data_IF_730831053139
#
_entry.id   IF_730831053139
#
_cell.length_a   1.000
_cell.length_b   1.000
_cell.length_c   1.000
_cell.angle_alpha   90.00
_cell.angle_beta   90.00
_cell.angle_gamma   90.00
#
_symmetry.space_group_name_H-M   'P 1'
#
loop_
_entity.id
_entity.type
_entity.pdbx_description
1 polymer ?
#
# COMPACT_ATOMS: atom_id res chain seq x y z
N UNK A 1 -1.21 -11.56 -24.85
CA UNK A 1 -2.05 -12.01 -23.79
C UNK A 1 -1.81 -10.78 -23.12
N UNK A 2 -2.50 -10.03 -22.11
CA UNK A 2 -2.74 -9.02 -21.26
C UNK A 2 -1.57 -9.47 -19.92
N UNK A 3 -1.01 -8.63 -19.59
CA UNK A 3 0.00 -8.92 -18.51
C UNK A 3 0.03 -9.71 -17.43
N UNK A 4 -1.14 -9.60 -16.48
CA UNK A 4 -1.70 -10.38 -15.80
C UNK A 4 -2.66 -11.41 -15.86
N UNK A 5 -2.99 -11.82 -17.79
CA UNK A 5 -4.14 -12.82 -18.12
C UNK A 5 -3.69 -14.11 -16.59
N UNK A 6 -4.69 -14.23 -16.75
CA UNK A 6 -4.65 -15.25 -15.37
C UNK A 6 -4.70 -15.08 -14.06
N UNK A 7 -4.01 -14.19 -13.58
CA UNK A 7 -4.08 -13.17 -12.79
C UNK A 7 -5.11 -13.08 -11.29
N UNK A 8 -5.09 -13.07 -10.00
CA UNK A 8 -6.02 -12.97 -9.27
C UNK A 8 -5.62 -11.51 -8.29
N UNK A 9 -6.00 -10.44 -8.08
CA UNK A 9 -5.56 -9.20 -7.23
C UNK A 9 -6.70 -8.85 -6.20
N UNK A 10 -6.49 -9.32 -5.11
CA UNK A 10 -7.14 -8.50 -3.88
C UNK A 10 -6.61 -6.85 -3.83
N UNK A 11 -7.54 -6.07 -3.32
CA UNK A 11 -7.82 -5.19 -3.33
C UNK A 11 -8.31 -4.21 -2.04
N UNK A 12 -7.54 -3.69 -1.19
CA UNK A 12 -8.34 -3.22 -0.19
C UNK A 12 -8.83 -2.04 -0.09
N UNK A 13 -9.71 -1.02 0.45
CA UNK A 13 -10.16 0.37 0.11
C UNK A 13 -10.28 0.10 -0.95
N UNK A 14 -11.16 -0.67 -1.58
CA UNK A 14 -11.55 -0.48 -3.38
C UNK A 14 -12.81 0.01 -3.77
N UNK A 15 -13.32 0.53 -2.83
CA UNK A 15 -14.76 0.91 -3.07
C UNK A 15 -14.74 2.59 -3.87
N UNK A 16 -13.41 2.63 -4.05
CA UNK A 16 -13.00 4.48 -4.51
C UNK A 16 -11.85 4.84 -4.50
N UNK A 17 -11.71 5.98 -4.95
CA UNK A 17 -10.13 6.46 -4.64
C UNK A 17 -8.87 5.75 -6.07
N UNK A 18 -7.92 5.34 -5.55
CA UNK A 18 -7.18 4.56 -5.75
C UNK A 18 -7.28 3.40 -5.83
N UNK A 19 -7.62 2.83 -4.57
CA UNK A 19 -8.19 1.45 -5.07
C UNK A 19 -9.17 1.10 -5.74
N UNK A 20 -10.12 1.81 -6.05
CA UNK A 20 -11.28 1.56 -7.29
C UNK A 20 -10.56 1.48 -8.76
N UNK A 21 -9.59 2.54 -8.89
CA UNK A 21 -8.90 3.01 -10.10
C UNK A 21 -8.02 1.83 -10.13
N UNK A 22 -7.33 1.35 -9.23
CA UNK A 22 -6.00 -0.01 -9.28
C UNK A 22 -6.87 -1.12 -9.92
N UNK A 23 -8.21 -1.45 -9.25
CA UNK A 23 -9.49 -2.62 -9.68
C UNK A 23 -9.57 -2.58 -10.96
N UNK A 24 -9.70 -1.55 -11.54
CA UNK A 24 -10.21 -1.19 -12.87
C UNK A 24 -8.83 -1.44 -13.70
N UNK A 25 -7.73 -0.79 -13.41
CA UNK A 25 -6.33 -0.63 -14.09
C UNK A 25 -6.05 -2.66 -14.25
N UNK A 26 -5.73 -3.23 -13.07
CA UNK A 26 -5.71 -4.40 -13.08
C UNK A 26 -6.71 -5.28 -13.94
N UNK A 27 -7.84 -4.95 -14.19
CA UNK A 27 -8.65 -5.54 -14.85
C UNK A 27 -8.79 -5.86 -16.16
N UNK A 28 -8.24 -4.68 -16.94
CA UNK A 28 -7.33 -4.01 -18.22
C UNK A 28 -6.76 -5.09 -18.52
N UNK A 29 -5.79 -5.12 -17.41
CA UNK A 29 -4.55 -6.30 -17.81
C UNK A 29 -4.96 -8.13 -17.72
N UNK A 30 -5.92 -7.98 -17.33
CA UNK A 30 -6.61 -9.27 -17.35
C UNK A 30 -6.40 -10.48 -16.24
N UNK A 31 -6.50 -9.19 -15.05
CA UNK A 31 -6.69 -10.01 -13.66
C UNK A 31 -8.16 -9.97 -13.41
N UNK A 32 -8.28 -11.43 -12.57
CA UNK A 32 -9.88 -11.29 -11.62
C UNK A 32 -9.48 -10.70 -10.51
N UNK A 33 -10.38 -9.56 -10.44
CA UNK A 33 -9.88 -8.58 -8.67
C UNK A 33 -11.44 -9.02 -7.72
N UNK A 34 -10.36 -9.55 -6.86
CA UNK A 34 -11.82 -9.53 -5.31
C UNK A 34 -11.56 -7.60 -4.81
N UNK A 35 -12.65 -6.92 -4.70
CA UNK A 35 -12.92 -6.15 -4.26
C UNK A 35 -13.37 -6.04 -2.54
N UNK A 36 -12.15 -5.14 -1.75
CA UNK A 36 -12.43 -5.75 -0.50
C UNK A 36 -12.24 -4.01 0.30
N UNK A 37 -13.35 -4.24 0.70
CA UNK A 37 -14.12 -2.42 1.07
C UNK A 37 -15.02 -2.62 2.91
N UNK A 38 -14.74 -1.76 3.48
CA UNK A 38 -16.01 -1.50 4.98
C UNK A 38 -17.56 -1.13 4.06
N UNK A 39 -17.04 -0.17 2.88
CA UNK A 39 -18.65 0.42 2.20
C UNK A 39 -19.20 -0.74 1.39
N UNK A 40 -20.03 -0.97 1.58
CA UNK A 40 -20.75 -2.21 0.79
C UNK A 40 -21.63 -1.65 -0.51
N UNK A 41 -21.91 -0.82 -0.47
CA UNK A 41 -23.09 -0.29 -1.97
C UNK A 41 -21.91 -0.11 -2.83
N UNK A 42 -20.87 0.47 -2.47
CA UNK A 42 -19.64 1.56 -3.20
C UNK A 42 -18.46 0.21 -3.71
N UNK A 43 -18.59 -0.41 -2.79
CA UNK A 43 -17.74 -1.69 -3.25
C UNK A 43 -18.31 -3.00 -3.86
N UNK A 44 -19.57 -2.48 -4.34
CA UNK A 44 -20.20 -4.33 -4.91
C UNK A 44 -20.33 -3.29 -6.43
N UNK A 45 -20.84 -1.71 -6.30
CA UNK A 45 -20.69 -1.28 -7.80
C UNK A 45 -19.24 -1.37 -8.46
N UNK A 46 -18.01 -1.31 -8.11
CA UNK A 46 -16.73 -1.17 -8.13
C UNK A 46 -16.56 -2.86 -8.66
N UNK A 47 -17.06 -3.72 -7.91
CA UNK A 47 -16.79 -5.18 -8.36
C UNK A 47 -17.70 -5.74 -9.40
N UNK A 48 -19.28 -4.74 -9.77
CA UNK A 48 -19.48 -5.23 -10.74
C UNK A 48 -18.83 -4.42 -11.91
N UNK A 49 -18.63 -3.22 -12.24
CA UNK A 49 -18.04 -2.39 -12.92
C UNK A 49 -16.72 -3.27 -13.76
N UNK A 50 -15.60 -4.20 -12.58
CA UNK A 50 -14.79 -4.87 -13.18
C UNK A 50 -15.05 -6.59 -13.22
N UNK A 51 -16.35 -6.77 -13.30
CA UNK A 51 -16.63 -8.31 -13.25
C UNK A 51 -16.03 -9.11 -12.16
N UNK A 52 -15.77 -8.85 -10.66
CA UNK A 52 -14.65 -9.08 -9.82
C UNK A 52 -15.91 -9.17 -8.66
N UNK A 53 -15.42 -9.81 -7.68
CA UNK A 53 -15.93 -10.38 -6.41
C UNK A 53 -16.00 -9.33 -5.53
N UNK A 54 -16.92 -9.11 -4.52
CA UNK A 54 -17.03 -8.06 -3.43
C UNK A 54 -17.18 -8.80 -2.22
N UNK A 55 -15.99 -8.03 -0.62
CA UNK A 55 -16.22 -8.77 0.37
C UNK A 55 -16.10 -7.72 1.18
N UNK A 56 -17.04 -7.55 2.12
CA UNK A 56 -16.69 -6.32 3.40
C UNK A 56 -16.12 -7.08 4.10
N UNK A 57 -15.13 -6.29 4.70
CA UNK A 57 -14.15 -6.42 5.42
C UNK A 57 -13.69 -5.09 6.28
N UNK A 58 -13.58 -4.74 7.81
CA UNK A 58 -12.70 -3.87 8.29
C UNK A 58 -11.33 -4.08 8.54
N UNK A 59 -10.34 -3.72 7.39
CA UNK A 59 -9.26 -4.24 7.79
C UNK A 59 -8.50 -3.85 9.11
N UNK A 60 -9.18 -3.57 9.89
CA UNK A 60 -8.45 -3.02 11.61
C UNK A 60 -8.82 -4.51 11.87
N UNK A 61 -9.59 -5.43 11.76
CA UNK A 61 -10.16 -6.63 12.40
C UNK A 61 -9.58 -7.88 11.56
N UNK A 62 -8.94 -8.40 12.34
CA UNK A 62 -7.38 -9.50 11.88
C UNK A 62 -8.41 -10.80 11.31
N UNK A 63 -9.50 -11.00 12.01
CA UNK A 63 -10.75 -11.88 11.49
C UNK A 63 -11.14 -11.83 10.37
N UNK A 64 -11.58 -10.84 10.07
CA UNK A 64 -12.21 -10.25 8.82
C UNK A 64 -11.47 -9.95 7.40
N UNK A 65 -10.31 -9.74 7.79
CA UNK A 65 -9.14 -9.35 6.99
C UNK A 65 -9.35 -10.80 6.74
N UNK A 66 -8.93 -12.07 7.70
CA UNK A 66 -8.72 -13.36 7.36
C UNK A 66 -9.61 -14.00 6.40
N UNK A 67 -11.08 -13.77 6.58
CA UNK A 67 -12.06 -14.19 5.81
C UNK A 67 -12.47 -13.63 4.77
N UNK A 68 -12.20 -12.60 4.35
CA UNK A 68 -11.71 -12.09 2.92
C UNK A 68 -11.11 -12.34 2.19
N UNK A 69 -9.89 -12.34 2.51
CA UNK A 69 -8.44 -13.26 1.91
C UNK A 69 -9.05 -14.89 1.34
N UNK A 70 -9.88 -15.38 2.42
CA UNK A 70 -10.49 -16.79 2.43
C UNK A 70 -11.38 -16.94 1.34
N UNK A 71 -12.38 -15.94 1.44
CA UNK A 71 -13.17 -15.83 0.09
C UNK A 71 -12.91 -15.41 -0.79
N UNK A 72 -11.71 -14.50 -1.00
CA UNK A 72 -11.46 -14.10 -2.19
C UNK A 72 -10.63 -15.72 -3.49
N UNK A 73 -9.76 -16.26 -2.30
CA UNK A 73 -9.16 -17.27 -2.30
C UNK A 73 -10.41 -18.34 -3.41
N UNK A 74 -11.24 -18.88 -2.77
CA UNK A 74 -12.21 -19.28 -3.03
C UNK A 74 -12.77 -18.91 -4.15
N UNK A 75 -13.29 -18.33 -4.21
CA UNK A 75 -14.31 -17.54 -5.61
C UNK A 75 -13.29 -17.27 -6.91
N UNK A 76 -12.49 -16.67 -6.59
CA UNK A 76 -11.29 -16.54 -7.77
C UNK A 76 -10.39 -17.43 -7.64
N UNK A 77 -9.99 -18.47 -7.23
CA UNK A 77 -9.08 -19.64 -7.03
C UNK A 77 -7.58 -19.14 -6.77
N UNK A 78 -7.22 -18.45 -5.96
CA UNK A 78 -6.14 -18.04 -5.27
C UNK A 78 -5.99 -16.52 -5.25
N UNK A 79 -4.62 -15.75 -5.08
CA UNK A 79 -4.34 -14.48 -5.10
C UNK A 79 -3.16 -14.31 -5.09
N UNK A 80 -2.68 -14.00 -6.46
CA UNK A 80 -1.34 -13.74 -7.25
C UNK A 80 -0.85 -12.13 -6.67
N UNK A 81 -1.89 -11.00 -6.22
CA UNK A 81 -1.46 -9.61 -6.02
C UNK A 81 -2.18 -9.58 -4.76
N UNK A 82 -1.84 -8.12 -3.67
CA UNK A 82 -2.21 -8.23 -2.89
C UNK A 82 -2.09 -6.58 -2.99
N UNK A 83 -2.85 -5.83 -3.17
CA UNK A 83 -3.08 -4.09 -2.73
C UNK A 83 -3.27 -3.86 -1.39
N UNK A 84 -2.70 -3.46 -0.56
CA UNK A 84 -2.94 -3.04 0.55
C UNK A 84 -3.17 -1.70 0.80
N UNK A 85 -4.25 -0.76 0.49
CA UNK A 85 -4.72 0.13 -0.10
C UNK A 85 -5.52 1.04 1.09
N UNK A 86 -6.41 0.31 1.51
CA UNK A 86 -7.07 0.97 3.00
C UNK A 86 -6.53 1.88 3.92
N UNK A 87 -6.92 3.20 3.78
CA UNK A 87 -6.48 4.46 4.91
C UNK A 87 -7.08 5.10 5.05
N UNK A 88 -7.03 5.52 6.09
CA UNK A 88 -7.34 7.18 6.77
C UNK A 88 -6.80 8.34 6.80
N UNK A 89 -7.15 9.34 6.83
CA UNK A 89 -6.50 10.83 7.68
C UNK A 89 -7.27 11.62 8.79
N UNK A 90 -6.52 11.63 9.43
CA UNK A 90 -7.71 12.24 10.66
C UNK A 90 -7.65 14.04 10.76
N UNK A 91 -5.93 14.68 10.00
CA UNK A 91 -6.18 16.11 10.03
C UNK A 91 -5.82 16.79 11.24
N UNK A 92 -5.11 16.34 11.92
CA UNK A 92 -4.99 16.58 13.84
C UNK A 92 -3.60 16.89 13.95
N UNK A 93 -3.56 18.70 13.55
CA UNK A 93 -1.77 18.84 13.83
C UNK A 93 -1.66 19.14 14.94
N UNK A 94 -2.75 19.15 15.84
CA UNK A 94 -1.98 19.46 17.56
C UNK A 94 -2.00 18.10 18.50
N UNK A 95 -0.67 17.57 18.78
CA UNK A 95 -0.40 16.76 19.37
C UNK A 95 -1.09 16.55 20.99
N UNK A 96 -0.68 18.02 21.28
CA UNK A 96 -1.28 18.09 22.73
C UNK A 96 -2.72 17.40 23.11
N UNK A 97 -3.61 17.95 21.96
CA UNK A 97 -5.12 17.67 21.88
C UNK A 97 -5.77 16.79 21.08
N UNK A 98 -4.69 16.14 20.53
CA UNK A 98 -4.73 14.40 19.87
C UNK A 98 -5.94 13.30 20.84
N UNK A 99 -7.42 13.28 20.55
CA UNK A 99 -7.73 12.12 21.02
C UNK A 99 -7.38 10.88 21.13
N UNK A 100 -7.38 9.87 22.10
CA UNK A 100 -6.62 8.43 21.92
C UNK A 100 -7.47 7.72 20.95
N UNK A 101 -8.81 7.84 20.87
CA UNK A 101 -9.86 6.89 20.19
C UNK A 101 -9.53 7.60 18.35
N UNK A 102 -9.46 8.56 18.42
CA UNK A 102 -8.59 9.09 16.91
C UNK A 102 -7.10 8.21 16.14
N UNK A 103 -6.06 8.50 17.72
CA UNK A 103 -5.06 7.90 17.08
C UNK A 103 -4.83 6.82 17.21
N UNK A 104 -5.64 5.85 17.82
CA UNK A 104 -5.92 4.15 17.76
C UNK A 104 -7.06 4.08 16.57
N UNK A 105 -8.01 4.61 16.16
CA UNK A 105 -8.46 4.12 14.81
C UNK A 105 -7.50 4.65 13.66
N UNK A 106 -6.93 5.15 13.54
CA UNK A 106 -5.67 5.51 12.11
C UNK A 106 -4.80 4.67 12.77
N UNK A 107 -4.01 4.47 13.95
CA UNK A 107 -2.89 3.44 13.90
C UNK A 107 -3.66 1.81 13.11
N UNK A 108 -4.76 1.60 13.80
CA UNK A 108 -5.66 0.00 13.68
C UNK A 108 -5.88 -0.04 11.71
N UNK A 109 -6.52 1.10 11.40
CA UNK A 109 -6.74 1.20 9.97
C UNK A 109 -5.10 1.34 9.11
N UNK A 110 -4.10 1.81 9.15
CA UNK A 110 -3.15 2.50 8.50
C UNK A 110 -2.41 1.71 8.72
N UNK A 111 -2.07 1.15 9.92
CA UNK A 111 -0.68 -0.06 10.12
C UNK A 111 -1.22 -1.29 10.70
N UNK A 112 -2.71 -1.42 11.17
CA UNK A 112 -2.48 -3.05 11.14
C UNK A 112 -3.25 -3.61 10.67
N UNK A 113 -4.01 -2.96 9.75
CA UNK A 113 -4.34 -3.36 8.34
C UNK A 113 -3.80 -4.07 7.25
N UNK A 114 -1.80 -2.67 7.58
CA UNK A 114 -1.13 -3.47 6.41
C UNK A 114 -0.27 -4.74 6.93
N UNK A 115 -0.42 -4.80 7.79
CA UNK A 115 0.30 -6.03 8.72
C UNK A 115 -1.01 -7.11 8.67
N UNK A 116 -1.97 -7.42 8.53
CA UNK A 116 -2.78 -8.15 9.19
C UNK A 116 -2.87 -8.64 7.38
N UNK A 117 -3.25 -7.80 6.38
CA UNK A 117 -3.57 -7.75 5.26
C UNK A 117 -1.82 -8.66 4.67
N UNK A 118 -0.59 -8.20 4.99
CA UNK A 118 0.71 -8.81 4.33
C UNK A 118 0.69 -10.49 4.92
N UNK A 119 0.74 -10.55 6.04
CA UNK A 119 0.28 -11.76 6.60
C UNK A 119 -0.93 -12.47 5.78
N UNK A 120 -1.80 -12.36 5.72
CA UNK A 120 -2.85 -13.16 5.00
C UNK A 120 -2.22 -13.26 3.52
N UNK A 121 -1.81 -12.09 2.71
CA UNK A 121 -1.17 -12.55 1.67
C UNK A 121 0.08 -13.09 1.55
N UNK A 122 0.53 -13.44 2.36
CA UNK A 122 2.02 -14.10 2.20
C UNK A 122 1.75 -15.60 2.48
N UNK A 123 0.31 -16.23 3.04
CA UNK A 123 0.28 -17.46 3.43
C UNK A 123 -0.41 -17.69 1.87
N UNK A 124 -1.51 -16.72 1.55
CA UNK A 124 -2.32 -17.31 0.05
C UNK A 124 -1.40 -17.57 -1.55
N UNK A 125 -0.55 -16.26 -1.24
CA UNK A 125 0.75 -16.72 -2.24
C UNK A 125 1.51 -17.65 -2.05
N UNK A 126 1.77 -18.05 -0.86
CA UNK A 126 2.74 -19.14 -0.87
C UNK A 126 2.46 -20.29 -1.55
N UNK A 127 0.90 -20.72 -1.12
CA UNK A 127 -0.02 -21.71 -2.15
C UNK A 127 0.34 -21.60 -3.69
N UNK A 128 0.49 -20.64 -4.00
CA UNK A 128 0.63 -20.13 -5.22
C UNK A 128 2.00 -20.09 -5.91
N UNK A 129 2.87 -20.49 -5.00
CA UNK A 129 4.68 -20.08 -5.60
C UNK A 129 5.20 -18.94 -5.59
N UNK A 130 4.18 -17.83 -4.84
CA UNK A 130 4.89 -16.29 -4.58
C UNK A 130 3.83 -15.28 -5.79
N UNK A 131 3.99 -14.00 -5.46
CA UNK A 131 3.15 -13.30 -5.80
C UNK A 131 3.88 -11.78 -5.43
N UNK A 132 2.97 -10.49 -5.62
CA UNK A 132 3.24 -9.24 -5.96
C UNK A 132 2.25 -8.03 -4.07
N UNK A 133 3.22 -7.85 -3.20
CA UNK A 133 2.25 -7.12 -2.18
C UNK A 133 2.62 -5.50 -2.50
N UNK A 134 1.69 -5.20 -2.48
CA UNK A 134 2.27 -3.43 -2.56
C UNK A 134 1.12 -2.65 -1.50
N UNK A 135 1.44 -1.65 -0.97
CA UNK A 135 1.16 -1.07 0.04
C UNK A 135 1.15 0.00 0.03
N UNK A 136 -0.19 0.90 0.22
CA UNK A 136 -0.43 2.27 -0.40
C UNK A 136 0.40 2.78 1.46
N UNK A 137 1.69 3.92 1.09
CA UNK A 137 2.36 4.49 2.07
C UNK A 137 1.49 5.71 1.68
N UNK A 138 2.78 7.31 1.81
CA UNK A 138 2.53 8.15 1.28
C UNK A 138 3.79 8.87 0.82
N UNK A 139 3.88 9.95 0.12
CA UNK A 139 5.33 11.07 0.58
C UNK A 139 5.04 11.60 1.72
N UNK A 140 4.50 11.45 2.84
CA UNK A 140 4.11 11.39 4.36
C UNK A 140 4.77 10.19 4.78
N UNK A 141 5.14 9.43 4.41
CA UNK A 141 5.76 8.42 5.10
C UNK A 141 7.56 8.22 4.71
N UNK A 142 7.46 9.13 3.87
CA UNK A 142 8.87 9.85 3.87
C UNK A 142 9.90 11.01 4.12
N UNK A 143 8.66 11.93 3.65
CA UNK A 143 9.41 13.43 4.21
C UNK A 143 8.00 13.91 5.77
N UNK A 144 8.27 15.11 6.40
CA UNK A 144 7.15 15.06 7.22
C UNK A 144 6.20 15.78 6.69
N UNK A 145 4.76 15.62 7.67
CA UNK A 145 3.94 16.42 6.81
C UNK A 145 2.91 17.02 8.48
N UNK A 146 3.18 18.03 8.72
CA UNK A 146 2.74 19.00 9.56
C UNK A 146 1.61 18.65 10.02
N UNK A 147 1.02 19.15 8.73
CA UNK A 147 -0.65 19.10 8.86
C UNK A 147 -1.45 17.82 9.74
N UNK A 148 -0.88 16.40 9.42
CA UNK A 148 -1.38 15.13 10.39
C UNK A 148 -0.38 14.45 10.93
N UNK A 149 0.34 14.71 11.71
CA UNK A 149 1.32 13.90 12.12
C UNK A 149 1.13 12.19 12.79
N UNK A 150 0.01 12.02 12.97
CA UNK A 150 -0.57 11.03 12.94
C UNK A 150 -0.72 9.77 11.82
N UNK A 151 -1.14 10.76 11.41
CA UNK A 151 -1.22 10.07 9.63
C UNK A 151 0.15 9.72 9.26
N UNK A 152 0.98 11.03 9.01
CA UNK A 152 2.43 11.13 8.94
C UNK A 152 3.53 9.76 9.67
N UNK A 153 3.38 9.31 11.25
CA UNK A 153 3.54 8.48 11.84
C UNK A 153 3.40 7.10 10.98
N UNK A 154 1.95 7.07 10.62
CA UNK A 154 1.30 5.48 10.38
C UNK A 154 1.57 5.19 8.98
N UNK A 155 1.84 6.45 8.29
CA UNK A 155 3.16 5.86 6.55
C UNK A 155 4.24 6.06 6.75
N UNK A 156 5.05 6.39 7.71
CA UNK A 156 6.38 5.70 8.28
C UNK A 156 5.91 4.69 8.80
N UNK A 157 4.94 3.89 9.21
CA UNK A 157 5.01 2.84 9.83
C UNK A 157 4.93 1.58 8.78
N UNK A 158 4.34 2.03 7.55
CA UNK A 158 4.22 1.05 6.07
C UNK A 158 5.22 0.69 5.76
N UNK A 159 5.73 2.30 5.59
CA UNK A 159 7.65 2.17 4.76
C UNK A 159 8.04 1.19 5.28
N UNK A 160 8.39 1.34 6.79
CA UNK A 160 9.68 0.95 7.85
C UNK A 160 8.71 -0.59 7.34
N UNK A 161 7.75 -1.36 7.84
CA UNK A 161 7.36 -2.63 7.86
C UNK A 161 7.59 -3.37 6.50
N UNK A 162 7.11 -2.94 5.27
CA UNK A 162 7.19 -3.42 3.99
C UNK A 162 8.68 -3.59 3.77
N UNK A 163 9.91 -2.58 4.11
CA UNK A 163 10.88 -2.45 3.48
C UNK A 163 11.62 -3.90 4.58
N UNK A 164 11.49 -3.63 5.73
CA UNK A 164 11.48 -4.77 6.62
C UNK A 164 11.52 -6.16 6.45
N UNK A 165 10.12 -6.57 6.11
CA UNK A 165 10.01 -8.17 5.67
C UNK A 165 10.22 -8.31 4.27
N UNK A 166 10.01 -7.36 3.01
CA UNK A 166 10.84 -7.39 1.79
C UNK A 166 11.95 -8.96 1.78
N UNK A 167 13.04 -8.68 2.06
CA UNK A 167 13.85 -9.46 2.10
C UNK A 167 13.45 -11.19 2.55
N UNK A 168 12.63 -11.49 3.67
CA UNK A 168 12.62 -12.44 3.94
C UNK A 168 11.40 -13.31 2.75
N UNK A 169 11.12 -12.85 1.95
CA UNK A 169 9.76 -13.02 0.96
C UNK A 169 11.00 -12.97 -0.26
N UNK A 170 11.68 -13.28 -0.65
CA UNK A 170 12.56 -13.31 -1.39
C UNK A 170 12.32 -14.59 -1.82
N UNK A 171 12.73 -15.57 -0.91
CA UNK A 171 13.14 -17.41 -0.82
C UNK A 171 11.71 -17.75 -1.35
N UNK A 172 10.36 -17.06 -1.08
CA UNK A 172 9.19 -18.08 -1.40
C UNK A 172 8.78 -17.24 -2.77
N UNK A 173 9.43 -16.63 -3.34
CA UNK A 173 8.80 -15.68 -4.94
C UNK A 173 7.98 -14.72 -4.59
N UNK A 174 8.06 -13.98 -3.47
CA UNK A 174 6.91 -13.21 -3.49
C UNK A 174 7.45 -11.69 -3.09
N UNK A 175 7.74 -10.22 -3.64
CA UNK A 175 7.58 -9.23 -3.87
C UNK A 175 7.43 -8.49 -2.47
N UNK A 176 7.72 -7.59 -2.07
CA UNK A 176 6.60 -6.14 -1.20
C UNK A 176 7.18 -5.29 -1.34
N UNK A 177 6.56 -4.29 -1.91
CA UNK A 177 6.93 -2.57 -1.98
C UNK A 177 5.85 -1.81 -1.59
N UNK A 178 5.76 -0.33 -1.55
CA UNK A 178 5.23 0.76 -1.25
C UNK A 178 4.96 1.42 -1.95
N UNK A 179 3.65 1.72 -2.79
CA UNK A 179 3.97 2.95 -3.56
C UNK A 179 3.65 4.14 -2.37
N UNK A 180 4.18 5.52 -3.22
CA UNK A 180 3.83 6.94 -1.92
C UNK A 180 3.23 7.83 -2.94
N UNK A 181 2.40 7.70 -2.57
CA UNK A 181 1.19 9.29 -3.87
C UNK A 181 1.73 10.09 -3.02
N UNK A 182 1.53 11.61 -3.92
CA UNK A 182 1.37 12.82 -3.49
C UNK A 182 0.34 13.06 -3.61
N UNK A 183 -0.01 14.65 -3.92
CA UNK A 183 -1.45 15.10 -3.58
C UNK A 183 -2.54 14.37 -4.67
N UNK A 184 -3.29 13.65 -4.06
CA UNK A 184 -4.42 12.52 -5.19
C UNK A 184 -5.10 12.79 -5.14
N UNK A 185 -6.17 12.97 -6.02
CA UNK A 185 -7.77 13.67 -5.84
C UNK A 185 -8.60 12.16 -5.22
N UNK A 186 -9.09 12.04 -4.16
CA UNK A 186 -9.50 11.27 -3.33
C UNK A 186 -10.37 11.65 -2.35
N UNK A 187 -10.77 10.65 -1.96
CA UNK A 187 -11.88 11.19 -0.46
C UNK A 187 -10.90 11.51 0.55
N UNK A 188 -9.88 11.25 0.82
CA UNK A 188 -8.79 11.20 2.36
C UNK A 188 -8.41 12.88 2.16
N UNK A 189 -8.61 13.69 0.76
CA UNK A 189 -8.16 14.66 0.79
C UNK A 189 -9.84 15.67 0.68
N UNK A 190 -9.79 16.12 2.30
CA UNK A 190 -10.93 17.05 2.81
C UNK A 190 -11.31 18.17 1.72
N UNK A 191 -12.30 18.43 1.66
CA UNK A 191 -12.89 19.93 0.52
C UNK A 191 -12.04 20.70 0.77
N UNK A 192 -11.52 21.84 1.92
CA UNK A 192 -11.07 22.40 2.46
C UNK A 192 -9.37 22.79 1.74
N UNK A 193 -8.77 21.11 1.63
CA UNK A 193 -7.64 20.99 1.72
C UNK A 193 -7.60 21.00 -0.35
N UNK A 194 -8.64 20.13 -0.71
CA UNK A 194 -8.71 20.93 -2.24
C UNK A 194 -8.84 21.39 -2.81
N UNK A 195 -9.81 22.73 -2.19
CA UNK A 195 -9.73 23.96 -2.71
C UNK A 195 -8.70 24.78 -2.24
N UNK A 196 -8.13 24.60 -1.29
CA UNK A 196 -6.26 25.45 -1.35
C UNK A 196 -5.63 25.28 -1.99
N UNK A 197 -5.53 23.69 -2.29
CA UNK A 197 -5.00 23.33 -3.83
C UNK A 197 -5.47 23.97 -4.91
N UNK A 198 -6.59 23.93 -5.33
CA UNK A 198 -6.85 24.54 -6.55
C UNK A 198 -6.60 26.25 -6.65
N UNK A 199 -6.81 26.86 -5.38
CA UNK A 199 -7.08 27.98 -5.18
C UNK A 199 -5.28 28.38 -5.35
N UNK A 200 -4.20 27.58 -5.14
CA UNK A 200 -2.86 27.88 -5.00
C UNK A 200 -2.13 27.52 -6.22
N UNK A 201 -3.26 26.67 -7.22
CA UNK A 201 -2.75 26.23 -8.52
C UNK A 201 -1.63 24.90 -8.20
N UNK A 202 -1.91 24.42 -7.55
CA UNK A 202 -1.23 23.36 -7.00
C UNK A 202 -1.39 22.10 -7.88
N UNK A 203 -0.72 21.36 -8.50
CA UNK A 203 -1.27 19.98 -9.22
C UNK A 203 -1.81 18.81 -7.99
N UNK A 204 -2.89 18.58 -8.59
CA UNK A 204 -3.26 17.41 -7.94
C UNK A 204 -3.24 16.51 -9.12
N UNK A 205 -2.96 14.76 -8.58
CA UNK A 205 -3.34 13.63 -9.58
C UNK A 205 -4.10 13.17 -9.83
N UNK A 206 -4.68 12.24 -10.65
CA UNK A 206 -6.01 11.75 -10.44
C UNK A 206 -5.24 9.94 -10.15
N UNK A 207 -6.15 9.62 -9.51
CA UNK A 207 -6.09 7.84 -8.92
C UNK A 207 -6.12 7.01 -9.98
N UNK A 208 -5.85 7.27 -11.09
CA UNK A 208 -5.42 6.42 -12.16
C UNK A 208 -3.95 6.46 -12.33
N UNK A 209 -3.32 8.05 -12.22
CA UNK A 209 -1.87 7.49 -12.09
C UNK A 209 -1.13 6.78 -10.86
N UNK A 210 -1.72 6.87 -10.08
CA UNK A 210 -1.23 5.66 -8.69
C UNK A 210 -1.38 4.59 -9.24
N UNK A 211 -2.63 3.69 -9.94
CA UNK A 211 -3.01 2.64 -10.45
C UNK A 211 -1.91 2.40 -11.27
N UNK A 212 -1.41 2.93 -12.28
CA UNK A 212 -0.82 2.83 -13.26
C UNK A 212 0.75 2.42 -12.60
N UNK A 213 1.08 3.22 -11.00
CA UNK A 213 2.52 3.08 -10.80
C UNK A 213 2.45 1.30 -9.98
N UNK A 214 1.06 1.13 -9.44
CA UNK A 214 1.01 0.02 -8.56
C UNK A 214 1.15 -1.31 -9.70
N UNK A 215 0.43 -0.97 -11.11
CA UNK A 215 0.23 -2.19 -12.33
C UNK A 215 2.20 -2.09 -12.47
N UNK A 216 2.81 -1.10 -12.74
CA UNK A 216 4.53 -1.49 -12.71
C UNK A 216 5.25 -2.30 -11.73
N UNK A 217 4.63 -1.41 -10.39
CA UNK A 217 5.61 -2.31 -9.28
C UNK A 217 5.30 -3.62 -9.14
N UNK A 218 3.77 -4.68 -9.79
CA UNK A 218 3.50 -5.97 -9.54
C UNK A 218 3.85 -6.51 -10.59
N UNK A 219 4.08 -5.95 -11.70
CA UNK A 219 4.58 -6.45 -13.24
C UNK A 219 6.20 -6.57 -13.02
N UNK A 220 6.85 -5.73 -12.13
CA UNK A 220 8.46 -5.25 -11.58
C UNK A 220 9.06 -6.50 -11.03
N UNK A 221 10.01 -6.39 -10.48
CA UNK A 221 11.20 -7.85 -10.11
C UNK A 221 11.50 -6.95 -9.10
N UNK A 222 11.35 -5.80 -8.94
CA UNK A 222 11.53 -5.15 -7.56
C UNK A 222 11.22 -5.40 -6.20
N UNK A 223 11.98 -5.45 -5.22
CA UNK A 223 11.27 -5.92 -3.88
C UNK A 223 12.31 -4.60 -2.80
N UNK A 224 11.44 -4.34 -1.17
CA UNK A 224 11.60 -3.27 -0.46
C UNK A 224 11.91 -2.07 -1.26
N UNK A 225 11.20 -1.85 -2.25
CA UNK A 225 11.36 -0.68 -3.02
C UNK A 225 10.04 0.60 -2.19
N UNK A 226 10.79 1.82 -2.55
CA UNK A 226 9.44 3.29 -1.85
C UNK A 226 8.86 3.56 -3.58
N UNK A 227 8.42 3.30 -4.04
CA UNK A 227 8.10 4.08 -5.12
C UNK A 227 7.48 5.30 -4.90
N UNK A 228 7.72 6.66 -5.72
CA UNK A 228 7.16 8.05 -5.47
C UNK A 228 6.51 8.19 -6.17
N UNK A 229 4.85 8.77 -6.30
CA UNK A 229 4.27 9.51 -7.12
C UNK A 229 4.51 10.80 -7.51
N UNK A 230 4.64 11.50 -8.25
CA UNK A 230 4.39 13.21 -8.00
C UNK A 230 3.68 13.53 -9.35
N UNK A 231 3.20 14.63 -9.45
CA UNK A 231 2.41 15.30 -10.76
C UNK A 231 3.34 15.33 -11.99
N UNK A 232 3.66 15.14 -12.99
CA UNK A 232 4.54 15.17 -14.27
C UNK A 232 5.11 14.81 -14.00
N UNK A 233 5.83 13.85 -13.17
CA UNK A 233 6.39 12.66 -12.93
C UNK A 233 6.08 11.01 -13.45
N UNK A 234 7.02 10.33 -14.08
CA UNK A 234 7.19 8.87 -13.93
C UNK A 234 7.23 8.54 -12.97
N UNK A 235 6.28 7.90 -11.78
CA UNK A 235 6.65 6.68 -10.95
C UNK A 235 8.11 6.47 -10.49
N UNK A 236 8.62 6.33 -9.73
CA UNK A 236 10.54 5.66 -9.45
C UNK A 236 10.59 5.18 -8.13
N UNK A 237 11.26 4.24 -7.91
CA UNK A 237 11.66 3.96 -6.52
C UNK A 237 12.56 5.27 -6.18
N UNK A 238 12.31 5.33 -4.73
CA UNK A 238 13.06 6.27 -3.85
C UNK A 238 14.10 5.93 -3.58
N UNK A 239 15.59 6.73 -3.57
CA UNK A 239 16.82 6.49 -2.75
C UNK A 239 17.07 7.01 -1.20
N UNK A 240 16.82 6.02 -0.41
CA UNK A 240 17.35 6.61 1.09
C UNK A 240 18.60 6.83 1.24
N UNK A 241 19.09 7.85 1.58
CA UNK A 241 20.25 7.61 1.84
C UNK A 241 21.03 7.02 3.11
N UNK A 242 22.24 6.26 2.53
CA UNK A 242 23.09 5.76 3.85
C UNK A 242 22.72 6.44 5.18
N UNK A 243 23.13 5.12 6.10
CA UNK A 243 23.36 5.36 7.47
C UNK A 243 24.80 5.17 7.47
N UNK A 244 25.24 6.28 8.37
CA UNK A 244 26.84 5.94 8.25
C UNK A 244 27.23 5.01 9.16
N UNK A 245 28.41 4.16 8.60
CA UNK A 245 28.87 2.71 9.50
C UNK A 245 29.44 3.25 11.00
N UNK A 246 29.78 2.11 11.58
CA UNK A 246 30.59 2.13 12.85
C UNK A 246 31.83 2.58 12.29
N UNK A 247 32.79 3.70 13.18
CA UNK A 247 33.96 4.32 12.71
C UNK A 247 35.00 3.45 14.01
N UNK A 248 34.41 2.09 14.50
CA UNK A 248 35.67 1.90 15.97
C UNK A 248 36.36 1.04 14.82
N UNK A 249 37.68 0.34 15.51
CA UNK A 249 38.74 -0.08 14.89
C UNK A 249 38.45 -1.70 14.61
N UNK A 250 37.73 -2.36 13.50
CA UNK A 250 37.75 -3.28 13.26
C UNK A 250 36.27 -3.97 13.08
N UNK A 251 35.43 -2.58 13.27
CA UNK A 251 33.93 -2.73 12.68
C UNK A 251 33.97 -2.04 11.57
N UNK A 252 34.61 -1.30 10.75
CA UNK A 252 34.07 -0.49 9.97
C UNK A 252 33.87 -0.74 8.81
N UNK A 253 32.89 -0.54 8.29
CA UNK A 253 31.68 -1.73 6.98
C UNK A 253 30.92 -2.63 7.01
N UNK A 254 30.89 -3.30 8.53
CA UNK A 254 30.60 -4.59 9.02
C UNK A 254 28.97 -3.77 8.93
N UNK A 255 28.06 -4.77 9.00
CA UNK A 255 26.90 -5.17 9.23
C UNK A 255 26.55 -5.42 10.31
N UNK A 256 25.67 -5.53 11.82
CA UNK A 256 25.16 -5.78 12.79
C UNK A 256 24.83 -7.57 12.85
N UNK A 257 25.08 -7.91 13.26
CA UNK A 257 24.74 -10.11 13.44
C UNK A 257 23.28 -9.65 13.52
N UNK A 258 22.92 -10.79 12.03
CA UNK A 258 21.55 -11.05 11.77
C UNK A 258 20.93 -9.89 11.09
N UNK A 259 21.65 -8.27 10.94
CA UNK A 259 21.39 -8.45 9.12
C UNK A 259 21.68 -8.25 8.52
N UNK A 260 21.42 -9.11 6.89
CA UNK A 260 21.68 -9.50 5.74
C UNK A 260 22.45 -8.46 5.07
N UNK A 261 23.90 -8.89 4.40
CA UNK A 261 24.36 -8.02 3.40
C UNK A 261 23.79 -8.15 2.34
N UNK A 262 23.58 -6.57 2.04
CA UNK A 262 22.51 -6.43 0.74
C UNK A 262 21.50 -5.52 1.33
N UNK A 263 21.35 -5.71 2.17
CA UNK A 263 19.67 -4.95 2.39
C UNK A 263 20.29 -3.18 3.13
N UNK A 264 21.35 -2.46 2.70
CA UNK A 264 21.79 -1.43 2.53
C UNK A 264 22.19 -0.98 1.41
N UNK A 265 21.75 -1.88 0.69
CA UNK A 265 22.80 -1.14 -1.11
C UNK A 265 21.18 -1.03 -1.63
N UNK A 266 20.36 -0.87 -1.29
CA UNK A 266 18.70 -1.17 -2.43
C UNK A 266 18.37 -0.01 -2.83
#
# INVERSE_FOLDING_TARGET
MAALDGKVALVTGAASGIGAATAERLTEEGARVGVVDLTEDAGQAVAQSVGGVFHRADVGEPHEVDAAFASVERDLGGIDIAFLNAGIAIGHPEIETLPDDLYRLIMRVNVDGVVYGARAAVRAMERRGGGAIVATSSLAGIIPFPPDPVYDLSKHAVVGFIRSIAPSLVAKGITANTVNPGMTDTKIMGEDARRTLREANFPIMAPSQIAEAVFRIVTGRGTGECWVCQPGREPEPYRFHDVPGPRTEGAQGRVPPGVREGTLDA
#
